data_IF_441706818660
#
_entry.id   IF_441706818660
#
_cell.length_a   1.000
_cell.length_b   1.000
_cell.length_c   1.000
_cell.angle_alpha   90.00
_cell.angle_beta   90.00
_cell.angle_gamma   90.00
#
_symmetry.space_group_name_H-M   'P 1'
#
loop_
_entity.id
_entity.type
_entity.pdbx_description
1 polymer ?
#
# COMPACT_ATOMS: atom_id res chain seq x y z
N UNK A 1 4.40 -12.71 -4.00
CA UNK A 1 3.52 -12.27 -2.95
C UNK A 1 2.67 -13.36 -2.57
N UNK A 2 1.52 -14.05 -3.02
CA UNK A 2 0.79 -15.28 -2.47
C UNK A 2 1.17 -15.75 -0.99
N UNK A 3 2.42 -16.31 -1.13
CA UNK A 3 3.19 -17.36 -0.08
C UNK A 3 3.54 -16.23 1.10
N UNK A 4 4.39 -15.43 0.42
CA UNK A 4 4.68 -14.26 1.67
C UNK A 4 3.34 -13.57 2.58
N UNK A 5 2.05 -13.51 1.72
CA UNK A 5 1.27 -13.12 2.79
C UNK A 5 0.43 -14.71 3.36
N UNK A 6 0.54 -16.08 3.20
CA UNK A 6 0.42 -17.14 3.76
C UNK A 6 1.10 -16.80 5.35
N UNK A 7 2.32 -16.34 4.77
CA UNK A 7 3.87 -16.25 6.48
C UNK A 7 3.63 -15.68 6.86
N UNK A 8 2.63 -14.17 6.74
CA UNK A 8 2.66 -13.29 7.47
C UNK A 8 1.37 -13.39 8.27
N UNK A 9 1.62 -12.63 9.41
CA UNK A 9 0.55 -13.03 11.02
C UNK A 9 0.39 -11.64 11.38
N UNK A 10 0.47 -10.57 10.16
CA UNK A 10 -0.19 -9.15 11.11
C UNK A 10 -1.70 -9.06 10.28
N UNK A 11 -2.29 -8.24 11.13
CA UNK A 11 -3.60 -8.19 10.34
C UNK A 11 -3.35 -6.70 9.37
N UNK A 12 -2.65 -6.03 9.36
CA UNK A 12 -2.15 -4.96 8.64
C UNK A 12 -1.03 -5.61 8.12
N UNK A 13 -1.14 -5.90 6.81
CA UNK A 13 -0.06 -6.55 5.47
C UNK A 13 0.35 -5.03 4.42
N UNK A 14 1.65 -4.63 4.72
CA UNK A 14 2.61 -3.83 3.98
C UNK A 14 3.54 -4.41 3.07
N UNK A 15 3.44 -4.10 1.59
CA UNK A 15 4.51 -4.41 1.20
C UNK A 15 5.40 -4.28 0.56
N UNK A 16 6.55 -5.00 -0.06
CA UNK A 16 7.62 -4.13 -0.15
C UNK A 16 8.48 -5.23 -1.18
N UNK A 17 8.73 -4.68 -2.21
CA UNK A 17 9.54 -5.24 -3.31
C UNK A 17 11.00 -4.96 -3.51
N UNK A 18 11.90 -5.72 -3.36
CA UNK A 18 13.29 -6.38 -3.69
C UNK A 18 14.04 -5.41 -4.37
N UNK A 19 13.87 -4.27 -4.80
CA UNK A 19 14.50 -3.46 -5.08
C UNK A 19 14.10 -1.99 -4.41
N UNK A 20 13.33 -2.26 -3.22
CA UNK A 20 13.16 -0.61 -2.32
C UNK A 20 13.33 -0.80 -0.99
N UNK A 21 13.03 0.08 0.02
CA UNK A 21 13.10 0.26 1.18
C UNK A 21 12.39 1.03 1.81
N UNK A 22 11.84 0.76 2.94
CA UNK A 22 10.99 1.43 3.76
C UNK A 22 11.90 2.50 4.86
N UNK A 23 11.04 3.94 4.28
CA UNK A 23 11.71 5.12 5.59
C UNK A 23 11.51 4.72 6.52
N UNK A 24 11.96 4.85 7.32
CA UNK A 24 12.21 4.78 9.43
C UNK A 24 10.52 4.47 9.76
N UNK A 25 9.98 5.55 9.35
CA UNK A 25 8.99 6.01 9.93
C UNK A 25 7.53 5.36 9.40
N UNK A 26 7.71 4.42 7.89
CA UNK A 26 6.61 3.90 6.97
C UNK A 26 5.93 3.27 7.69
N UNK A 27 6.19 2.39 8.71
CA UNK A 27 5.70 1.71 9.17
C UNK A 27 4.65 2.12 11.25
N UNK A 28 4.87 3.14 11.57
CA UNK A 28 4.60 3.84 12.57
C UNK A 28 3.32 4.94 11.90
N UNK A 29 3.73 5.35 10.54
CA UNK A 29 2.42 6.08 9.90
C UNK A 29 1.50 5.00 9.51
N UNK A 30 1.50 4.19 8.58
CA UNK A 30 0.48 3.23 8.31
C UNK A 30 -0.24 2.77 9.91
N UNK A 31 -0.01 2.15 10.84
CA UNK A 31 -0.37 1.67 12.03
C UNK A 31 -1.13 2.79 12.34
N UNK A 32 -0.44 4.16 12.32
CA UNK A 32 -1.65 5.29 13.09
C UNK A 32 -2.41 5.32 12.12
N UNK A 33 -2.59 5.61 10.89
CA UNK A 33 -3.50 5.63 9.57
C UNK A 33 -4.51 4.49 10.12
N UNK A 34 -4.25 3.06 10.32
CA UNK A 34 -5.60 2.02 10.44
C UNK A 34 -5.74 2.24 11.89
N UNK A 35 -5.13 2.56 12.88
CA UNK A 35 -5.61 2.60 14.18
C UNK A 35 -6.70 3.77 14.19
N UNK A 36 -6.59 4.80 13.63
CA UNK A 36 -7.39 5.91 13.64
C UNK A 36 -8.57 5.83 12.63
N UNK A 37 -8.51 4.88 11.93
CA UNK A 37 -9.50 4.64 10.93
C UNK A 37 -9.86 3.17 10.77
N UNK A 38 -11.11 2.72 11.74
CA UNK A 38 -11.49 0.67 12.01
C UNK A 38 -11.88 0.64 10.49
N UNK A 39 -12.32 1.44 10.09
CA UNK A 39 -13.38 0.56 8.39
C UNK A 39 -12.01 0.66 7.54
N UNK A 40 -10.76 1.24 7.76
CA UNK A 40 -9.93 1.82 6.34
C UNK A 40 -9.51 -0.17 6.00
N UNK A 41 -9.78 -0.28 4.68
CA UNK A 41 -9.33 -2.07 4.21
C UNK A 41 -8.28 -1.42 3.18
N UNK A 42 -7.87 -0.48 2.84
CA UNK A 42 -6.68 -0.01 1.79
C UNK A 42 -5.90 1.23 1.94
N UNK A 43 -5.12 1.57 1.95
CA UNK A 43 -4.21 2.49 2.24
C UNK A 43 -3.11 2.67 1.07
N UNK A 44 -3.09 3.69 0.20
CA UNK A 44 -1.56 4.00 -0.32
C UNK A 44 -0.75 4.97 -0.06
N UNK A 45 0.25 4.94 -0.19
CA UNK A 45 0.99 6.29 0.50
C UNK A 45 2.19 6.45 -0.74
N UNK A 46 2.56 7.98 -0.42
CA UNK A 46 3.44 8.43 -0.64
C UNK A 46 5.14 7.53 -1.05
N UNK A 47 6.01 7.51 -2.02
CA UNK A 47 7.11 6.96 -2.20
C UNK A 47 8.09 7.88 -2.43
N UNK A 48 9.63 8.05 -2.28
CA UNK A 48 10.49 8.86 -3.03
C UNK A 48 11.29 8.02 -3.44
N UNK A 49 11.72 8.53 -4.57
CA UNK A 49 12.54 7.56 -5.60
C UNK A 49 13.80 8.25 -5.50
N UNK A 50 14.72 6.74 -5.14
CA UNK A 50 16.65 7.26 -5.08
C UNK A 50 17.00 6.72 -6.09
N UNK A 51 18.17 6.91 -6.16
CA UNK A 51 19.17 6.53 -7.21
C UNK A 51 19.70 5.15 -6.52
N UNK A 52 20.70 4.54 -7.02
CA UNK A 52 21.65 2.93 -6.64
C UNK A 52 22.72 3.26 -5.39
N UNK A 53 22.75 4.70 -5.22
CA UNK A 53 23.51 4.82 -4.37
C UNK A 53 22.58 5.85 -2.88
N UNK A 54 21.51 5.81 -3.04
CA UNK A 54 20.70 6.20 -1.59
C UNK A 54 20.79 7.68 -1.98
N UNK A 55 20.85 8.10 -3.44
CA UNK A 55 20.21 9.72 -3.45
C UNK A 55 19.31 9.84 -4.08
N UNK A 56 18.03 10.80 -3.20
CA UNK A 56 16.93 11.35 -3.40
C UNK A 56 16.93 11.69 -5.31
N UNK A 57 16.44 11.57 -6.22
CA UNK A 57 16.14 11.55 -7.70
C UNK A 57 15.01 12.62 -7.88
N UNK A 58 14.52 13.75 -8.28
CA UNK A 58 13.48 14.37 -9.01
C UNK A 58 13.74 13.62 -10.37
N UNK A 59 12.59 12.71 -10.25
CA UNK A 59 12.53 12.57 -12.13
C UNK A 59 11.38 13.25 -12.45
N UNK A 60 11.49 13.87 -13.82
CA UNK A 60 11.15 14.94 -14.39
C UNK A 60 10.10 13.91 -15.04
N UNK A 61 8.73 13.67 -14.60
CA UNK A 61 7.48 12.99 -15.05
C UNK A 61 7.48 11.66 -14.09
N UNK A 62 8.10 11.30 -12.50
CA UNK A 62 7.88 11.28 -11.45
C UNK A 62 7.90 12.32 -10.51
N UNK A 63 6.95 13.18 -10.58
CA UNK A 63 6.78 14.76 -9.66
C UNK A 63 6.09 13.08 -8.89
N UNK A 64 7.27 12.65 -7.67
CA UNK A 64 6.79 12.76 -6.47
C UNK A 64 4.84 13.09 -6.76
N UNK A 65 4.47 12.37 -7.13
CA UNK A 65 2.76 12.52 -6.89
C UNK A 65 2.52 12.70 -5.56
N UNK A 66 2.39 13.78 -5.05
CA UNK A 66 1.01 14.40 -3.80
C UNK A 66 0.09 13.80 -4.36
N UNK A 67 0.07 12.19 -4.51
CA UNK A 67 -0.89 11.66 -4.68
C UNK A 67 -1.69 11.63 -3.30
N UNK A 68 -1.96 12.29 -2.95
CA UNK A 68 -3.27 12.88 -1.54
C UNK A 68 -3.09 10.84 -1.24
N UNK A 69 -2.88 10.34 -0.07
CA UNK A 69 -2.99 9.15 -0.08
C UNK A 69 -4.17 8.87 0.33
N UNK A 70 -4.33 7.54 -0.55
CA UNK A 70 -5.89 7.29 -0.76
C UNK A 70 -6.43 6.24 0.08
N UNK A 71 -7.15 6.53 0.83
CA UNK A 71 -8.04 6.22 1.76
C UNK A 71 -8.96 5.26 1.55
N UNK A 72 -9.32 3.95 1.35
CA UNK A 72 -10.48 3.39 1.21
C UNK A 72 -11.41 2.54 2.59
N UNK A 73 -12.21 2.90 2.22
CA UNK A 73 -13.13 2.19 3.39
C UNK A 73 -13.85 1.14 2.95
N UNK A 74 -14.10 0.26 4.23
CA UNK A 74 -15.56 -1.09 3.94
C UNK A 74 -16.63 -0.57 3.59
N UNK A 75 -16.99 -0.91 2.06
CA UNK A 75 -18.24 -0.13 1.20
C UNK A 75 -18.11 -0.98 0.36
N UNK A 76 -19.20 -1.78 -0.37
CA UNK A 76 -19.43 -2.31 -1.67
C UNK A 76 -18.85 -1.39 -2.78
N UNK A 77 -18.47 0.46 -2.36
CA UNK A 77 -17.87 1.25 -3.67
C UNK A 77 -16.45 1.03 -3.40
N UNK A 78 -16.00 1.08 -2.13
CA UNK A 78 -14.44 1.06 -1.65
C UNK A 78 -14.01 -0.67 -2.53
N UNK A 79 -14.44 -1.62 -2.16
CA UNK A 79 -14.35 -2.82 -2.53
C UNK A 79 -14.05 -2.70 -4.23
N UNK A 80 -15.14 -2.04 -4.79
CA UNK A 80 -14.67 -2.04 -6.07
C UNK A 80 -13.77 -1.36 -6.54
N UNK A 81 -13.15 -0.24 -6.18
CA UNK A 81 -12.15 0.95 -6.40
C UNK A 81 -10.66 -0.07 -5.99
N UNK A 82 -10.48 -0.80 -5.25
CA UNK A 82 -9.45 -1.83 -4.43
C UNK A 82 -9.50 -2.48 -5.80
N UNK A 83 -10.63 -3.08 -6.40
CA UNK A 83 -10.21 -3.78 -7.34
C UNK A 83 -9.78 -3.26 -8.76
N UNK A 84 -10.49 -2.25 -8.95
CA UNK A 84 -9.89 -1.57 -10.29
C UNK A 84 -8.57 -1.16 -9.89
N UNK A 85 -7.95 -0.48 -8.81
CA UNK A 85 -6.76 -0.46 -8.34
C UNK A 85 -5.52 -1.24 -8.79
N UNK A 86 -6.09 -2.68 -8.43
CA UNK A 86 -5.29 -3.75 -8.53
C UNK A 86 -5.43 -3.90 -9.56
N UNK A 87 -6.42 -4.42 -10.38
CA UNK A 87 -6.66 -4.33 -12.12
C UNK A 87 -5.54 -3.43 -13.08
N UNK A 88 -5.63 -2.09 -12.41
CA UNK A 88 -4.83 -1.29 -13.71
C UNK A 88 -3.90 -0.78 -13.17
N UNK A 89 -2.99 -1.28 -12.42
CA UNK A 89 -1.29 -1.42 -11.75
C UNK A 89 -1.16 -0.08 -12.04
N UNK A 90 -2.04 0.67 -11.00
CA UNK A 90 -1.72 2.34 -10.85
C UNK A 90 -0.59 2.84 -9.74
N UNK A 91 -0.51 1.71 -8.80
CA UNK A 91 0.36 1.80 -7.83
C UNK A 91 1.74 0.82 -7.65
N UNK A 92 2.51 1.00 -7.33
CA UNK A 92 3.79 -0.01 -6.65
C UNK A 92 3.66 -0.64 -5.17
N UNK A 93 3.56 -1.74 -5.65
CA UNK A 93 2.79 -2.96 -4.30
C UNK A 93 3.92 -2.24 -2.96
N UNK A 94 4.84 -1.59 -2.52
CA UNK A 94 5.73 -0.71 -1.66
C UNK A 94 4.66 0.52 -1.23
N UNK A 95 4.06 0.82 -2.36
CA UNK A 95 3.25 2.10 -1.73
C UNK A 95 1.78 1.79 -1.00
N UNK A 96 1.58 0.36 -1.11
CA UNK A 96 0.13 -0.09 -0.41
C UNK A 96 0.13 -0.84 1.04
N UNK A 97 -0.30 -0.61 1.89
CA UNK A 97 -0.68 -1.27 2.85
C UNK A 97 -2.21 -1.55 2.86
N UNK A 98 -2.61 -3.43 3.52
CA UNK A 98 -4.21 -3.55 3.30
C UNK A 98 -4.45 -4.29 4.51
N UNK A 99 -5.65 -4.34 4.99
CA UNK A 99 -5.98 -5.33 6.15
C UNK A 99 -5.98 -6.32 5.21
N UNK A 100 -5.73 -7.53 6.09
CA UNK A 100 -5.73 -8.72 5.82
C UNK A 100 -7.55 -9.58 5.87
N UNK A 101 -8.47 -9.04 6.18
CA UNK A 101 -9.45 -9.72 5.75
C UNK A 101 -9.87 -9.05 4.45
N UNK A 102 -9.25 -7.94 4.27
CA UNK A 102 -9.69 -7.54 1.98
C UNK A 102 -8.93 -8.60 1.47
N UNK A 103 -7.56 -9.50 1.87
CA UNK A 103 -7.17 -10.24 0.70
C UNK A 103 -7.95 -11.76 0.98
N UNK A 104 -8.12 -11.89 1.90
CA UNK A 104 -9.02 -13.01 2.41
C UNK A 104 -10.81 -12.99 1.57
N UNK A 105 -11.52 -12.12 1.79
CA UNK A 105 -12.67 -12.00 0.46
C UNK A 105 -12.20 -12.33 -0.44
N UNK A 106 -11.31 -11.68 -1.24
CA UNK A 106 -10.86 -11.95 -2.81
C UNK A 106 -10.78 -13.55 -2.57
N UNK A 107 -10.00 -14.18 -1.66
CA UNK A 107 -9.84 -15.75 -2.28
C UNK A 107 -11.07 -16.70 -2.27
N UNK A 108 -12.44 -15.98 -1.76
CA UNK A 108 -13.48 -16.76 -1.42
C UNK A 108 -14.82 -16.70 -2.35
N UNK A 109 -14.10 -15.18 -3.54
CA UNK A 109 -14.93 -15.83 -4.98
C UNK A 109 -14.21 -16.31 -5.88
#
# INVERSE_FOLDING_TARGET
MVHAVDKSLGEIIAFLNDDDMFMSEKLRIVYKIFKQNPDLIFYHHSAEVIDSKGRRVVKKGFHVRKLNSLIITKSSQGLLNVIKIFTNSRYGDSQIAVRRELIEKTRSI
#
